data_IF_858127003524
#
_entry.id   IF_858127003524
#
_cell.length_a   1.000
_cell.length_b   1.000
_cell.length_c   1.000
_cell.angle_alpha   90.00
_cell.angle_beta   90.00
_cell.angle_gamma   90.00
#
_symmetry.space_group_name_H-M   'P 1'
#
loop_
_entity.id
_entity.type
_entity.pdbx_description
1 polymer ?
#
# COMPACT_ATOMS: atom_id res chain seq x y z
N UNK A 1 -12.47 -7.32 -0.56
CA UNK A 1 -12.06 -7.22 -1.57
C UNK A 1 -12.51 -8.01 -3.01
N UNK A 2 -13.64 -7.87 -4.17
CA UNK A 2 -14.06 -8.20 -4.98
C UNK A 2 -13.20 -8.18 -6.04
N UNK A 3 -12.34 -7.29 -6.53
CA UNK A 3 -11.78 -6.93 -7.25
C UNK A 3 -10.52 -7.41 -8.08
N UNK A 4 -10.36 -8.82 -7.82
CA UNK A 4 -9.08 -9.56 -8.31
C UNK A 4 -9.60 -10.10 -9.90
N UNK A 5 -10.52 -10.76 -9.76
CA UNK A 5 -11.19 -11.76 -10.82
C UNK A 5 -11.72 -10.59 -11.97
N UNK A 6 -11.88 -9.46 -11.72
CA UNK A 6 -11.65 -8.47 -12.62
C UNK A 6 -10.78 -8.13 -13.18
N UNK A 7 -9.54 -7.93 -12.37
CA UNK A 7 -8.37 -7.64 -12.85
C UNK A 7 -8.12 -8.50 -14.02
N UNK A 8 -7.99 -9.44 -13.53
CA UNK A 8 -7.93 -10.66 -14.53
C UNK A 8 -8.13 -10.92 -15.83
N UNK A 9 -9.21 -10.63 -15.76
CA UNK A 9 -10.11 -10.66 -17.26
C UNK A 9 -9.61 -9.16 -18.23
N UNK A 10 -9.56 -7.66 -17.16
CA UNK A 10 -8.68 -7.02 -18.30
C UNK A 10 -7.47 -6.65 -18.57
N UNK A 11 -6.48 -7.85 -18.10
CA UNK A 11 -5.21 -8.36 -18.28
C UNK A 11 -5.00 -8.90 -20.06
N UNK A 12 -6.41 -10.24 -19.84
CA UNK A 12 -6.45 -10.88 -20.73
C UNK A 12 -6.83 -9.64 -22.02
N UNK A 13 -8.01 -9.16 -22.23
CA UNK A 13 -8.73 -8.34 -22.37
C UNK A 13 -7.22 -7.63 -22.94
N UNK A 14 -6.20 -7.15 -22.49
CA UNK A 14 -5.33 -5.98 -22.81
C UNK A 14 -4.19 -6.76 -23.51
N UNK A 15 -3.93 -8.29 -23.33
CA UNK A 15 -3.23 -9.10 -23.85
C UNK A 15 -3.80 -9.15 -25.89
N UNK A 16 -4.99 -9.15 -25.77
CA UNK A 16 -5.99 -9.69 -27.04
C UNK A 16 -5.82 -8.38 -27.75
N UNK A 17 -5.32 -7.31 -27.37
CA UNK A 17 -5.60 -5.95 -28.22
C UNK A 17 -3.98 -5.63 -28.03
N UNK A 18 -2.98 -6.62 -28.01
CA UNK A 18 -2.04 -5.82 -28.13
C UNK A 18 -0.92 -4.81 -26.91
N UNK A 19 -1.45 -5.12 -26.23
CA UNK A 19 -1.02 -3.34 -25.19
C UNK A 19 0.67 -4.11 -24.54
N UNK A 20 1.27 -3.43 -24.27
CA UNK A 20 2.45 -3.94 -24.02
C UNK A 20 2.53 -3.76 -22.58
N UNK A 21 2.47 -2.66 -21.82
CA UNK A 21 2.48 -2.61 -20.26
C UNK A 21 1.40 -2.49 -19.62
N UNK A 22 1.21 -3.37 -18.52
CA UNK A 22 0.39 -3.40 -17.63
C UNK A 22 1.08 -2.92 -16.10
N UNK A 23 0.07 -2.03 -15.38
CA UNK A 23 0.59 -1.50 -14.17
C UNK A 23 -0.49 -2.09 -13.36
N UNK A 24 -0.65 -2.91 -12.56
CA UNK A 24 -1.48 -4.10 -12.13
C UNK A 24 -2.10 -3.27 -10.92
N UNK A 25 -2.81 -2.90 -9.92
CA UNK A 25 -3.47 -2.41 -8.92
C UNK A 25 -2.67 -2.82 -7.30
N UNK A 26 -1.25 -2.45 -7.45
CA UNK A 26 -0.50 -2.64 -6.18
C UNK A 26 -0.96 -1.70 -5.05
N UNK A 27 -0.18 -0.30 -5.65
CA UNK A 27 -0.69 0.94 -4.73
C UNK A 27 -0.39 0.72 -2.94
N UNK A 28 0.15 0.03 -2.23
CA UNK A 28 -0.29 -0.32 -1.14
C UNK A 28 1.18 -1.04 -0.67
N UNK A 29 0.73 -2.18 0.49
CA UNK A 29 1.46 -2.82 1.31
C UNK A 29 2.76 -3.67 0.08
N UNK A 30 4.06 -3.39 0.85
CA UNK A 30 5.05 -4.42 -0.33
C UNK A 30 4.87 -5.82 -0.03
N UNK A 31 4.19 -6.58 -1.33
CA UNK A 31 4.08 -7.61 -1.64
C UNK A 31 5.51 -8.57 -1.74
N UNK A 32 6.68 -8.15 -2.01
CA UNK A 32 7.78 -8.85 -1.73
C UNK A 32 8.39 -9.16 -0.42
N UNK A 33 7.79 -8.33 0.77
CA UNK A 33 7.75 -9.06 2.01
C UNK A 33 6.85 -10.26 2.27
N UNK A 34 7.67 -11.02 2.54
CA UNK A 34 6.82 -12.49 3.16
C UNK A 34 5.66 -12.13 3.89
N UNK A 35 5.87 -11.54 5.03
CA UNK A 35 4.67 -11.43 6.19
C UNK A 35 3.52 -10.91 5.41
N UNK A 36 4.02 -9.54 4.70
CA UNK A 36 2.67 -9.17 4.41
C UNK A 36 1.88 -9.97 3.05
N UNK A 37 2.87 -10.71 1.89
CA UNK A 37 2.27 -11.96 0.96
C UNK A 37 1.61 -12.92 1.63
N UNK A 38 1.86 -13.77 2.97
CA UNK A 38 0.89 -14.04 3.12
C UNK A 38 -0.15 -14.07 3.94
N UNK A 39 -0.17 -12.86 4.13
CA UNK A 39 -1.85 -12.02 4.61
C UNK A 39 -3.02 -12.37 3.48
N UNK A 40 -4.24 -12.88 3.86
CA UNK A 40 -5.24 -13.65 2.78
C UNK A 40 -5.63 -12.62 2.28
N UNK A 41 -5.91 -11.28 2.65
CA UNK A 41 -6.60 -10.32 1.98
C UNK A 41 -5.65 -10.12 0.44
N UNK A 42 -4.24 -10.24 0.45
CA UNK A 42 -3.62 -10.13 -0.69
C UNK A 42 -3.14 -11.11 -1.32
N UNK A 43 -4.02 -12.35 -1.10
CA UNK A 43 -4.12 -13.58 -2.10
C UNK A 43 -4.39 -13.48 -3.63
N UNK A 44 -5.37 -12.49 -3.60
CA UNK A 44 -5.64 -12.45 -5.14
C UNK A 44 -4.66 -11.58 -5.85
N UNK A 45 -4.06 -10.41 -5.35
CA UNK A 45 -2.78 -9.47 -5.69
C UNK A 45 -2.21 -10.42 -6.29
N UNK A 46 -1.28 -11.58 -4.99
CA UNK A 46 -0.56 -12.28 -5.28
C UNK A 46 -0.66 -13.51 -6.88
N UNK A 47 -1.65 -13.82 -6.96
CA UNK A 47 -2.44 -14.21 -8.07
C UNK A 47 -1.94 -13.66 -9.15
N UNK A 48 -2.54 -12.86 -9.13
CA UNK A 48 -2.47 -11.44 -10.43
C UNK A 48 -0.82 -11.13 -10.65
N UNK A 49 0.29 -11.52 -9.42
CA UNK A 49 2.11 -10.92 -9.88
C UNK A 49 1.80 -12.22 -10.65
N UNK A 50 1.82 -13.37 -10.11
CA UNK A 50 2.28 -14.91 -11.12
C UNK A 50 1.30 -15.17 -12.27
N UNK A 51 0.53 -14.58 -12.37
CA UNK A 51 -0.08 -14.39 -13.94
C UNK A 51 0.76 -13.75 -14.65
N UNK A 52 1.50 -12.38 -14.29
CA UNK A 52 2.05 -11.11 -14.92
C UNK A 52 3.52 -11.85 -14.91
N UNK A 53 4.04 -12.52 -14.59
CA UNK A 53 5.37 -13.12 -14.53
C UNK A 53 5.20 -14.12 -15.94
N UNK A 54 4.61 -15.27 -15.86
CA UNK A 54 3.92 -15.66 -16.81
C UNK A 54 3.56 -15.49 -17.99
N UNK A 55 2.86 -14.17 -18.12
CA UNK A 55 2.50 -13.25 -19.44
C UNK A 55 3.69 -12.70 -19.80
N UNK A 56 4.95 -12.42 -18.93
CA UNK A 56 6.32 -11.42 -19.09
C UNK A 56 7.38 -12.75 -20.03
N UNK A 57 7.21 -14.22 -19.49
CA UNK A 57 8.00 -14.87 -19.63
C UNK A 57 7.90 -15.36 -21.28
N UNK A 58 6.64 -15.41 -21.31
CA UNK A 58 6.15 -15.59 -22.92
C UNK A 58 6.68 -14.31 -23.54
N UNK A 59 6.45 -13.01 -23.22
CA UNK A 59 6.87 -12.13 -24.24
C UNK A 59 5.45 -11.35 -24.88
N UNK A 60 4.47 -11.34 -23.81
CA UNK A 60 2.79 -11.60 -24.26
C UNK A 60 3.09 -10.23 -23.36
N UNK A 61 2.96 -9.66 -22.58
CA UNK A 61 2.91 -8.68 -21.98
C UNK A 61 3.93 -8.42 -20.64
N UNK A 62 4.62 -7.28 -20.73
CA UNK A 62 5.15 -6.68 -19.48
C UNK A 62 4.85 -6.12 -18.71
N UNK A 63 5.39 -5.68 -17.10
CA UNK A 63 4.27 -5.01 -16.01
C UNK A 63 5.69 -4.22 -14.70
N UNK A 64 4.77 -3.67 -14.20
CA UNK A 64 5.27 -2.85 -13.34
C UNK A 64 4.95 -2.53 -12.08
N UNK A 65 5.28 -3.87 -10.99
CA UNK A 65 4.62 -3.71 -9.66
C UNK A 65 4.83 -1.95 -9.27
N UNK A 66 3.75 -1.26 -8.55
CA UNK A 66 4.53 -0.27 -8.01
C UNK A 66 3.93 -0.14 -6.01
N UNK A 67 4.87 -0.51 -5.57
CA UNK A 67 4.58 -0.20 -3.95
C UNK A 67 5.02 0.90 -3.43
N UNK A 68 4.07 1.71 -2.58
CA UNK A 68 4.06 3.00 -1.93
C UNK A 68 3.54 3.32 -0.44
N UNK A 69 3.55 1.43 -0.23
CA UNK A 69 3.14 2.18 1.57
C UNK A 69 1.68 2.48 1.85
N UNK A 70 0.88 2.91 2.46
CA UNK A 70 -0.15 3.70 3.02
C UNK A 70 -0.19 5.35 2.32
N UNK A 71 -1.29 5.50 1.60
CA UNK A 71 -1.36 6.74 1.55
C UNK A 71 -1.53 7.49 2.72
N UNK A 72 -0.49 8.10 3.46
CA UNK A 72 -0.76 9.45 4.15
C UNK A 72 -2.07 10.38 4.05
N UNK A 73 -1.73 10.72 3.36
CA UNK A 73 -3.33 12.14 3.00
C UNK A 73 -4.39 10.84 3.12
N UNK A 74 -4.72 10.30 2.53
CA UNK A 74 -5.90 8.78 2.79
C UNK A 74 -6.40 8.70 4.03
N UNK A 75 -5.27 8.01 4.58
CA UNK A 75 -4.90 7.86 6.31
C UNK A 75 -5.52 8.68 6.97
N UNK A 76 -4.68 9.86 7.10
CA UNK A 76 -5.44 10.89 7.77
C UNK A 76 -6.59 11.60 7.90
N UNK A 77 -7.14 11.77 6.49
CA UNK A 77 -8.37 12.21 5.75
C UNK A 77 -9.29 10.86 6.50
N UNK A 78 -9.47 9.77 6.11
CA UNK A 78 -10.37 8.68 6.46
C UNK A 78 -10.11 8.38 8.44
N UNK A 79 -9.48 9.00 8.83
CA UNK A 79 -8.96 8.45 10.43
C UNK A 79 -8.58 7.13 10.84
N UNK A 80 -7.44 6.66 10.05
CA UNK A 80 -6.99 5.26 9.70
C UNK A 80 -6.19 5.26 11.04
N UNK A 81 -5.33 6.08 11.57
CA UNK A 81 -4.75 5.95 13.19
C UNK A 81 -5.47 6.74 14.35
N UNK A 82 -6.11 7.75 13.63
CA UNK A 82 -6.77 8.88 14.31
C UNK A 82 -7.89 9.23 14.38
N UNK A 83 -8.53 9.92 15.40
CA UNK A 83 -10.00 10.24 14.86
C UNK A 83 -9.55 11.96 15.22
N UNK A 84 -9.39 12.27 14.69
CA UNK A 84 -9.24 13.79 14.77
C UNK A 84 -10.66 14.57 15.28
N UNK A 85 -12.15 13.83 15.23
CA UNK A 85 -13.03 14.66 15.62
C UNK A 85 -13.33 14.25 16.77
N UNK A 86 -13.11 13.32 17.29
CA UNK A 86 -12.91 12.43 18.87
C UNK A 86 -11.75 12.62 19.66
N UNK A 87 -10.51 13.05 19.15
CA UNK A 87 -9.11 13.23 20.08
C UNK A 87 -8.48 11.83 20.45
N UNK A 88 -8.75 11.15 19.42
CA UNK A 88 -8.49 9.66 20.04
C UNK A 88 -7.32 8.84 18.87
N UNK A 89 -6.32 8.64 19.47
CA UNK A 89 -5.68 7.94 18.69
C UNK A 89 -5.09 6.37 18.83
N UNK A 90 -5.20 5.30 18.46
CA UNK A 90 -5.01 3.44 18.20
C UNK A 90 -3.60 3.64 18.42
N UNK A 91 -2.99 3.44 18.86
CA UNK A 91 -1.50 3.27 19.38
C UNK A 91 -1.23 1.53 19.19
N UNK A 92 -1.01 1.08 17.40
CA UNK A 92 -0.51 0.11 17.00
C UNK A 92 0.98 -0.80 17.76
N UNK A 93 1.29 -1.38 18.83
CA UNK A 93 2.16 -1.68 19.74
C UNK A 93 3.12 -0.89 20.21
N UNK A 94 2.58 -0.09 20.54
CA UNK A 94 2.83 1.23 21.22
C UNK A 94 3.00 2.02 20.04
N UNK A 95 3.61 2.02 19.06
CA UNK A 95 3.22 3.01 17.80
C UNK A 95 4.68 3.60 17.54
N UNK A 96 5.76 2.26 18.44
CA UNK A 96 6.92 2.80 17.43
C UNK A 96 7.41 3.23 16.28
N UNK A 97 7.13 1.83 15.82
CA UNK A 97 7.27 1.12 14.10
C UNK A 97 7.00 2.32 13.25
N UNK A 98 8.48 2.69 12.67
CA UNK A 98 8.29 3.53 11.59
C UNK A 98 7.69 2.80 10.19
N UNK A 99 6.61 3.42 9.36
CA UNK A 99 6.22 3.44 8.48
C UNK A 99 6.49 4.47 6.92
N UNK A 100 6.45 3.26 6.39
CA UNK A 100 7.32 3.77 4.87
C UNK A 100 5.50 4.77 3.99
N UNK A 101 5.27 6.07 3.71
CA UNK A 101 4.10 6.04 3.63
C UNK A 101 4.48 7.10 2.37
N UNK A 102 3.14 7.10 1.52
CA UNK A 102 3.27 8.19 0.78
C UNK A 102 2.48 8.97 -0.27
N UNK A 103 2.19 9.62 -0.45
CA UNK A 103 0.86 10.92 -1.25
C UNK A 103 0.48 10.07 -2.38
N UNK A 104 -1.00 10.39 -2.74
CA UNK A 104 -1.60 10.10 -3.55
C UNK A 104 -0.58 11.11 -4.89
N UNK A 105 -0.13 11.73 -4.84
CA UNK A 105 0.42 12.89 -5.79
C UNK A 105 1.82 11.90 -6.44
N UNK A 106 2.46 11.63 -4.91
CA UNK A 106 3.70 10.79 -5.54
C UNK A 106 3.31 9.52 -5.93
N UNK A 107 2.75 8.69 -5.95
CA UNK A 107 2.10 7.28 -7.04
C UNK A 107 1.38 8.25 -8.52
N UNK A 108 0.98 9.01 -8.38
CA UNK A 108 0.66 9.50 -10.04
C UNK A 108 2.62 9.77 -10.41
N UNK A 109 2.64 10.40 -9.99
CA UNK A 109 4.75 10.95 -10.19
C UNK A 109 4.85 9.80 -10.60
N UNK A 110 5.01 8.50 -10.18
CA UNK A 110 5.45 7.55 -10.11
C UNK A 110 5.03 6.87 -11.18
N UNK A 111 3.61 6.89 -10.99
CA UNK A 111 3.02 6.05 -12.84
C UNK A 111 3.56 6.87 -13.81
N UNK A 112 3.68 8.07 -13.92
CA UNK A 112 4.15 8.97 -15.14
C UNK A 112 5.78 8.71 -15.56
N UNK A 113 6.41 8.19 -14.63
CA UNK A 113 7.83 7.90 -14.86
C UNK A 113 8.04 6.84 -15.42
N UNK A 114 7.43 5.52 -14.56
CA UNK A 114 7.27 4.18 -15.25
C UNK A 114 6.58 4.04 -16.90
N UNK A 115 6.01 4.82 -16.99
CA UNK A 115 5.67 4.94 -18.13
C UNK A 115 6.39 5.66 -19.28
N UNK A 116 6.83 6.95 -19.24
CA UNK A 116 8.46 7.51 -19.68
C UNK A 116 10.05 6.55 -19.79
N UNK A 117 10.31 5.67 -18.87
CA UNK A 117 10.96 4.93 -18.72
C UNK A 117 10.90 3.70 -18.62
N UNK A 118 10.02 3.30 -20.17
CA UNK A 118 9.77 1.74 -19.96
C UNK A 118 10.71 0.56 -19.97
N UNK A 119 11.76 0.44 -20.20
CA UNK A 119 13.24 -0.13 -20.16
C UNK A 119 13.82 -0.59 -19.15
N UNK A 120 13.81 0.51 -18.29
CA UNK A 120 14.18 0.46 -17.04
C UNK A 120 13.28 0.05 -15.88
N UNK A 121 12.09 0.05 -16.49
CA UNK A 121 10.86 -0.17 -15.33
C UNK A 121 10.23 -1.70 -15.54
N UNK A 122 10.45 -2.30 -16.57
CA UNK A 122 9.88 -3.20 -17.49
C UNK A 122 10.37 -4.87 -15.89
N UNK A 123 9.44 -5.31 -15.79
CA UNK A 123 9.54 -6.88 -15.36
C UNK A 123 9.30 -7.27 -14.27
N UNK A 124 9.40 -5.80 -13.59
CA UNK A 124 10.01 -5.52 -11.75
C UNK A 124 9.01 -4.78 -10.84
N UNK A 125 9.68 -5.21 -9.78
CA UNK A 125 9.05 -3.78 -8.58
C UNK A 125 9.60 -2.64 -8.91
N UNK A 126 8.92 -1.82 -8.16
CA UNK A 126 9.10 -0.37 -7.96
C UNK A 126 9.06 -0.11 -6.58
N UNK A 127 9.29 0.72 -6.14
CA UNK A 127 9.39 0.95 -4.27
C UNK A 127 9.29 2.82 -4.66
N UNK A 128 8.24 3.72 -3.84
CA UNK A 128 8.24 4.77 -3.37
C UNK A 128 7.44 5.09 -2.18
N UNK A 129 8.08 6.20 -1.60
CA UNK A 129 7.53 7.17 -0.50
C UNK A 129 8.08 8.73 -0.71
N UNK A 130 7.42 9.08 0.24
CA UNK A 130 7.42 10.21 0.67
C UNK A 130 8.19 10.73 2.23
N UNK A 131 7.88 9.69 2.82
CA UNK A 131 8.36 9.97 4.71
C UNK A 131 8.16 8.50 5.32
N UNK A 132 9.33 8.11 6.10
CA UNK A 132 9.22 6.84 7.20
C UNK A 132 8.59 7.55 8.78
N UNK A 133 7.57 7.16 8.70
CA UNK A 133 6.86 8.49 10.09
C UNK A 133 6.00 7.13 11.17
N UNK A 134 6.73 7.32 12.64
CA UNK A 134 5.56 6.45 13.82
C UNK A 134 4.59 7.11 13.75
N UNK A 135 3.41 6.23 13.91
CA UNK A 135 2.38 6.46 15.04
C UNK A 135 2.76 7.64 15.97
N UNK A 136 3.69 7.73 17.24
CA UNK A 136 3.95 8.66 17.93
C UNK A 136 4.41 9.90 17.34
N UNK A 137 5.40 10.02 16.42
CA UNK A 137 5.23 11.38 15.59
C UNK A 137 4.38 12.00 14.88
N UNK A 138 3.23 10.93 14.20
CA UNK A 138 1.96 12.10 13.84
C UNK A 138 0.85 12.51 15.10
N UNK A 139 1.03 11.58 16.45
CA UNK A 139 0.15 11.79 17.28
C UNK A 139 0.86 13.15 17.62
N UNK A 140 2.23 13.36 17.95
CA UNK A 140 3.14 14.93 18.29
C UNK A 140 2.75 15.65 17.71
N UNK A 141 2.84 15.88 16.08
CA UNK A 141 2.23 16.99 15.20
C UNK A 141 1.12 17.08 15.18
N UNK A 142 0.03 15.83 15.95
CA UNK A 142 -1.35 16.65 15.69
C UNK A 142 -2.13 17.16 16.64
N UNK A 143 -1.24 16.91 18.28
CA UNK A 143 -1.25 17.37 19.41
C UNK A 143 -0.61 18.74 19.46
N UNK A 144 0.92 19.01 18.77
CA UNK A 144 1.10 20.55 18.73
C UNK A 144 0.20 21.59 17.75
N UNK A 145 -0.64 20.75 16.74
CA UNK A 145 -1.58 21.77 16.25
C UNK A 145 -2.55 22.15 17.02
N UNK A 146 -3.39 21.09 18.07
CA UNK A 146 -4.21 21.34 18.43
C UNK A 146 -4.12 21.58 19.96
N UNK A 147 -3.11 22.24 20.96
CA UNK A 147 -2.61 22.59 21.93
C UNK A 147 -3.59 22.33 22.90
N UNK A 148 -4.71 23.25 22.76
CA UNK A 148 -5.98 22.91 24.16
C UNK A 148 -6.66 21.63 24.12
N UNK A 149 -6.31 21.14 23.19
CA UNK A 149 -6.80 19.39 23.15
C UNK A 149 -6.36 18.68 23.98
N UNK A 150 -7.37 17.79 24.86
CA UNK A 150 -6.92 16.30 25.29
C UNK A 150 -6.70 15.42 24.29
N UNK A 151 -5.67 14.61 24.07
CA UNK A 151 -5.79 13.91 23.05
C UNK A 151 -5.67 12.27 23.95
N UNK A 152 -6.90 11.08 23.53
CA UNK A 152 -6.75 10.02 24.29
C UNK A 152 -6.01 8.75 23.75
N UNK A 153 -5.07 8.08 24.10
CA UNK A 153 -4.61 7.04 23.62
C UNK A 153 -5.03 5.70 23.64
N UNK A 154 -5.25 4.88 22.79
CA UNK A 154 -5.08 3.27 23.45
C UNK A 154 -4.68 2.45 22.58
N UNK A 155 -3.37 1.70 23.31
CA UNK A 155 -2.58 0.37 22.87
C UNK A 155 -3.62 -0.48 22.48
N UNK A 156 -3.24 -1.34 21.26
CA UNK A 156 -3.93 -2.22 20.15
C UNK A 156 -2.69 -2.39 20.10
N UNK A 157 -2.88 -4.31 20.08
CA UNK A 157 -1.76 -5.53 19.45
C UNK A 157 -1.94 -5.34 18.15
N UNK A 158 -1.08 -5.61 17.31
CA UNK A 158 -1.43 -5.58 16.11
C UNK A 158 -1.70 -7.34 15.40
N UNK A 159 -0.76 -7.87 16.51
CA UNK A 159 -1.13 -9.51 16.55
C UNK A 159 -2.72 -10.05 16.86
N UNK A 160 -3.22 -9.16 17.70
CA UNK A 160 -4.74 -9.29 17.94
C UNK A 160 -5.73 -8.65 17.01
N UNK A 161 -5.42 -8.14 16.21
CA UNK A 161 -6.36 -7.80 14.66
C UNK A 161 -6.79 -8.99 13.73
N UNK A 162 -8.31 -8.77 13.62
CA UNK A 162 -8.96 -9.71 13.28
C UNK A 162 -8.80 -9.94 11.25
N UNK A 163 -9.57 -10.75 10.94
CA UNK A 163 -8.74 -10.96 9.04
C UNK A 163 -9.79 -9.71 8.72
N UNK A 164 -10.62 -9.27 8.89
CA UNK A 164 -11.19 -7.78 8.37
C UNK A 164 -9.82 -6.55 8.43
N UNK A 165 -9.19 -6.86 9.61
CA UNK A 165 -8.11 -5.78 10.19
C UNK A 165 -6.68 -6.28 9.15
N UNK A 166 -6.29 -6.91 8.07
CA UNK A 166 -5.08 -7.30 7.88
C UNK A 166 -4.45 -6.26 6.97
N UNK A 167 -5.05 -5.09 6.66
CA UNK A 167 -4.83 -4.39 5.80
C UNK A 167 -3.78 -3.44 6.60
N UNK A 168 -4.49 -3.40 8.27
CA UNK A 168 -3.33 -2.87 9.24
C UNK A 168 -2.33 -3.37 9.09
N UNK A 169 -2.30 -5.05 9.71
CA UNK A 169 -1.79 -5.88 9.78
C UNK A 169 0.00 -5.51 8.46
N UNK A 170 -0.89 -5.31 7.78
CA UNK A 170 0.72 -5.46 6.48
C UNK A 170 1.38 -3.76 6.62
N UNK A 171 0.50 -2.97 6.68
CA UNK A 171 1.11 -1.37 7.58
C UNK A 171 2.60 -1.40 8.46
N UNK A 172 1.85 -2.54 9.36
CA UNK A 172 3.06 -2.66 10.31
C UNK A 172 3.87 -3.90 10.44
N UNK A 173 3.82 -4.27 8.98
CA UNK A 173 4.75 -5.94 8.83
C UNK A 173 6.06 -5.21 7.62
N UNK A 174 5.82 -3.96 7.00
CA UNK A 174 6.54 -3.49 5.84
C UNK A 174 7.42 -3.08 6.88
N UNK A 175 8.74 -3.46 7.15
CA UNK A 175 10.42 -3.61 7.52
C UNK A 175 10.91 -4.24 6.68
#
# INVERSE_FOLDING_TARGET
MKAVPSQRLLIDAAVKAGVKRVIPSEFGADLKNAKSRALPCFAGKVEIEKYLDELAVRGLMSYTLLFTGPFIDMCLREGLFFDFKGRTANLYDGGHQLISMSRLSTAGKAVRRILTHPRETADRAIWVKDIDVSQNQLLKLAQALTPSDKWATKKVSAEGLGKEEDILKAIFFSE
#
